data_IF_968267328505
#
_entry.id   IF_968267328505
#
_cell.length_a   1.000
_cell.length_b   1.000
_cell.length_c   1.000
_cell.angle_alpha   90.00
_cell.angle_beta   90.00
_cell.angle_gamma   90.00
#
_symmetry.space_group_name_H-M   'P 1'
#
loop_
_entity.id
_entity.type
_entity.pdbx_description
1 polymer ?
#
# COMPACT_ATOMS: atom_id res chain seq x y z
N UNK A 1 -3.23 -6.80 3.25
CA UNK A 1 -4.42 -6.14 3.38
C UNK A 1 -5.01 -5.92 2.11
N UNK A 2 -6.10 -6.46 1.73
CA UNK A 2 -6.87 -6.07 0.32
C UNK A 2 -7.59 -4.91 -0.57
N UNK A 3 -6.94 -4.05 -1.45
CA UNK A 3 -7.28 -2.53 -2.02
C UNK A 3 -7.84 -3.68 -3.63
N UNK A 4 -9.24 -3.21 -3.68
CA UNK A 4 -9.60 -3.64 -4.88
C UNK A 4 -10.14 -2.28 -5.21
N UNK A 5 -10.03 -1.78 -6.66
CA UNK A 5 -11.08 -0.90 -7.42
C UNK A 5 -10.79 -1.66 -8.90
N UNK A 6 -12.30 -1.20 -9.08
CA UNK A 6 -13.13 -1.25 -10.18
C UNK A 6 -12.73 -1.83 -11.77
N UNK A 7 -12.67 -3.44 -11.81
CA UNK A 7 -13.17 -4.33 -13.00
C UNK A 7 -12.16 -5.17 -13.63
N UNK A 8 -10.71 -5.33 -12.85
CA UNK A 8 -10.40 -7.23 -13.36
C UNK A 8 -9.21 -6.91 -12.48
N UNK A 9 -8.95 -6.20 -11.20
CA UNK A 9 -7.58 -5.88 -10.63
C UNK A 9 -7.42 -5.81 -8.89
N UNK A 10 -6.85 -6.53 -8.12
CA UNK A 10 -6.44 -6.27 -6.83
C UNK A 10 -5.22 -6.27 -6.43
N UNK A 11 -4.42 -5.82 -5.48
CA UNK A 11 -3.16 -5.62 -5.16
C UNK A 11 -3.58 -6.38 -3.81
N UNK A 12 -2.79 -6.81 -2.68
CA UNK A 12 -2.60 -7.53 -1.50
C UNK A 12 -1.31 -7.31 -0.55
N UNK A 13 -0.97 -6.78 0.00
CA UNK A 13 0.65 -6.38 0.56
C UNK A 13 0.30 -6.97 1.84
N UNK A 14 1.38 -7.84 2.62
CA UNK A 14 1.94 -8.46 3.51
C UNK A 14 2.77 -7.68 4.07
N UNK A 15 2.37 -7.59 5.91
CA UNK A 15 3.82 -7.00 6.37
C UNK A 15 3.55 -7.64 7.96
N UNK A 16 4.51 -7.14 8.46
CA UNK A 16 5.02 -8.20 9.25
C UNK A 16 3.35 -7.08 10.59
N UNK A 17 3.14 -8.01 11.74
CA UNK A 17 2.13 -7.17 12.43
C UNK A 17 3.20 -6.53 13.76
N UNK A 18 2.18 -5.37 13.87
CA UNK A 18 2.94 -4.17 14.48
C UNK A 18 4.07 -3.17 13.87
N UNK A 19 4.85 -3.54 12.64
CA UNK A 19 5.31 -2.85 12.01
C UNK A 19 4.87 -2.65 9.79
N UNK A 20 5.10 -2.01 9.60
CA UNK A 20 5.23 -1.73 8.35
C UNK A 20 6.42 -2.10 7.36
N UNK A 21 6.68 -3.06 8.01
CA UNK A 21 7.86 -3.75 7.30
C UNK A 21 7.06 -4.55 6.11
N UNK A 22 7.30 -4.52 4.67
CA UNK A 22 6.80 -5.73 3.72
C UNK A 22 7.42 -6.95 3.79
N UNK A 23 6.76 -8.19 3.88
CA UNK A 23 6.77 -9.67 3.61
C UNK A 23 6.48 -10.06 2.52
N UNK A 24 5.81 -9.38 2.01
CA UNK A 24 5.24 -9.63 0.37
C UNK A 24 4.35 -8.68 -0.01
N UNK A 25 4.07 -8.78 -1.48
CA UNK A 25 3.08 -8.40 -2.45
C UNK A 25 2.75 -9.08 -3.62
N UNK A 26 1.22 -8.92 -3.86
CA UNK A 26 0.66 -9.69 -4.88
C UNK A 26 -0.21 -8.83 -5.64
N UNK A 27 -0.27 -8.54 -6.69
CA UNK A 27 -1.08 -7.64 -7.44
C UNK A 27 -1.39 -8.67 -9.33
N UNK A 28 -2.62 -8.31 -9.23
CA UNK A 28 -3.17 -8.51 -10.30
C UNK A 28 -4.11 -7.38 -11.11
N UNK A 29 -3.68 -7.37 -12.02
CA UNK A 29 -4.21 -6.45 -12.85
C UNK A 29 -3.35 -6.29 -14.67
N UNK A 30 -3.98 -5.49 -15.56
CA UNK A 30 -3.17 -5.38 -16.56
C UNK A 30 -1.69 -4.64 -16.46
N UNK A 31 -0.65 -4.74 -16.89
CA UNK A 31 0.73 -4.27 -16.64
C UNK A 31 0.71 -4.49 -14.69
N UNK A 32 0.63 -5.26 -14.44
CA UNK A 32 1.03 -5.81 -12.50
C UNK A 32 2.23 -5.96 -12.66
N UNK A 33 3.56 -6.33 -13.63
CA UNK A 33 4.90 -6.21 -13.73
C UNK A 33 5.59 -4.84 -13.36
N UNK A 34 4.60 -3.55 -13.79
CA UNK A 34 5.42 -2.37 -14.26
C UNK A 34 4.93 -1.59 -12.72
N UNK A 35 3.75 -2.20 -11.44
CA UNK A 35 4.08 -1.58 -10.53
C UNK A 35 4.73 -3.01 -9.14
N UNK A 36 4.82 -3.83 -9.92
CA UNK A 36 5.05 -5.00 -8.63
C UNK A 36 7.49 -4.38 -8.33
N UNK A 37 7.86 -3.82 -9.37
CA UNK A 37 9.20 -3.38 -9.13
C UNK A 37 8.95 -2.09 -7.93
N UNK A 38 8.03 -1.54 -7.74
CA UNK A 38 8.38 -0.68 -6.42
C UNK A 38 8.45 -0.97 -5.20
N UNK A 39 7.38 -2.61 -5.16
CA UNK A 39 7.17 -3.00 -4.12
C UNK A 39 8.56 -4.12 -3.59
N UNK A 40 8.95 -4.32 -4.49
CA UNK A 40 10.28 -5.64 -4.92
C UNK A 40 11.61 -4.65 -4.31
N UNK A 41 11.62 -2.87 -5.39
CA UNK A 41 12.49 -2.13 -4.65
C UNK A 41 12.44 -2.08 -3.47
N UNK A 42 11.46 -1.29 -2.36
CA UNK A 42 11.06 -1.35 -1.33
C UNK A 42 11.60 -2.55 -0.08
N UNK A 43 11.38 -4.04 -0.85
CA UNK A 43 11.84 -4.99 0.57
C UNK A 43 13.47 -4.97 -0.09
N UNK A 44 13.57 -4.47 -1.45
CA UNK A 44 15.66 -4.72 -1.30
C UNK A 44 16.38 -3.96 -0.66
N UNK A 45 15.42 -2.41 -0.50
CA UNK A 45 15.56 -1.44 0.72
C UNK A 45 15.82 -1.61 1.78
N UNK A 46 14.73 -2.35 2.13
CA UNK A 46 14.18 -2.64 3.48
C UNK A 46 13.58 -1.41 4.11
N UNK A 47 13.18 -0.56 3.61
CA UNK A 47 11.84 0.21 3.97
C UNK A 47 10.38 0.08 3.98
N UNK A 48 9.68 0.48 5.05
CA UNK A 48 8.56 0.21 5.45
C UNK A 48 7.68 0.98 4.30
N UNK A 49 6.47 0.14 4.59
CA UNK A 49 5.21 0.34 3.45
C UNK A 49 4.73 1.90 3.84
N UNK A 50 4.50 2.71 5.09
CA UNK A 50 4.36 3.97 5.49
C UNK A 50 5.19 4.71 4.54
N UNK A 51 6.43 4.76 4.22
CA UNK A 51 7.21 5.24 2.95
C UNK A 51 6.81 5.46 1.79
N UNK A 52 6.59 4.50 1.07
CA UNK A 52 5.73 4.06 -0.14
C UNK A 52 4.50 4.97 0.21
N UNK A 53 3.68 4.93 1.01
CA UNK A 53 2.17 5.53 1.32
C UNK A 53 2.80 6.99 0.96
N UNK A 54 4.08 7.93 1.45
CA UNK A 54 4.54 8.71 1.88
C UNK A 54 4.65 9.60 0.26
N UNK A 55 5.23 8.90 -0.34
CA UNK A 55 5.84 8.98 -1.38
C UNK A 55 5.05 9.76 -2.59
N UNK A 56 5.17 10.68 -3.35
CA UNK A 56 4.69 11.22 -4.64
C UNK A 56 4.98 10.22 -5.60
N UNK A 57 3.80 9.91 -6.34
CA UNK A 57 3.47 8.96 -6.95
C UNK A 57 2.72 9.77 -8.49
N UNK A 58 3.31 9.65 -9.02
CA UNK A 58 3.09 10.43 -10.96
C UNK A 58 1.73 9.60 -11.10
N UNK A 59 0.57 10.43 -11.62
CA UNK A 59 -0.51 10.23 -12.17
C UNK A 59 -0.68 10.27 -13.88
N UNK A 60 -1.41 9.68 -14.65
CA UNK A 60 -2.40 8.53 -14.02
C UNK A 60 -1.23 7.22 -14.33
N UNK A 61 -0.84 6.55 -12.96
CA UNK A 61 -0.75 5.30 -13.13
C UNK A 61 -1.29 4.72 -11.91
N UNK A 62 -1.57 3.17 -11.87
CA UNK A 62 -1.64 2.48 -10.97
C UNK A 62 -1.33 2.83 -9.50
N UNK A 63 -0.49 4.07 -9.08
CA UNK A 63 0.00 4.53 -7.88
C UNK A 63 -0.98 4.89 -6.85
N UNK A 64 -2.22 4.85 -7.15
CA UNK A 64 -3.79 5.65 -6.50
C UNK A 64 -3.86 4.38 -5.94
N UNK A 65 -3.55 2.63 -6.06
CA UNK A 65 -3.34 1.68 -5.51
C UNK A 65 -2.53 1.46 -4.38
N UNK A 66 -1.56 2.22 -4.50
CA UNK A 66 -0.47 2.29 -3.53
C UNK A 66 -1.00 3.14 -2.43
N UNK A 67 -1.02 4.44 -2.88
CA UNK A 67 -1.77 5.47 -1.89
C UNK A 67 -2.85 5.16 -1.49
N UNK A 68 -4.01 4.32 -2.06
CA UNK A 68 -4.94 3.67 -1.24
C UNK A 68 -4.69 2.79 0.05
N UNK A 69 -3.71 1.67 -0.52
CA UNK A 69 -3.11 0.85 0.20
C UNK A 69 -2.25 1.41 1.62
N UNK A 70 -1.55 2.40 1.50
CA UNK A 70 -0.70 3.60 2.65
C UNK A 70 -2.20 4.14 3.03
N UNK A 71 -2.66 5.04 3.11
CA UNK A 71 -4.01 5.47 3.68
C UNK A 71 -5.19 4.60 4.64
N UNK A 72 -5.11 3.13 3.88
CA UNK A 72 -5.89 2.19 4.51
C UNK A 72 -5.45 1.63 5.59
N UNK A 73 -4.52 1.02 5.58
CA UNK A 73 -2.51 0.67 6.40
C UNK A 73 -3.07 1.82 7.57
N UNK A 74 -2.86 3.16 7.64
CA UNK A 74 -3.12 3.93 8.26
C UNK A 74 -4.21 4.13 8.93
N UNK A 75 -5.16 3.85 8.04
CA UNK A 75 -6.43 3.64 9.47
C UNK A 75 -6.90 3.00 9.94
N UNK A 76 -6.38 1.53 9.66
CA UNK A 76 -6.47 0.52 10.46
C UNK A 76 -5.35 0.64 11.90
N UNK A 77 -4.53 1.86 11.82
CA UNK A 77 -3.29 1.92 12.75
C UNK A 77 -4.04 3.17 14.29
N UNK A 78 -5.25 3.87 13.67
CA UNK A 78 -5.71 4.48 14.14
C UNK A 78 -6.58 4.10 15.61
N UNK A 79 -5.61 4.48 16.76
CA UNK A 79 -5.84 4.30 18.03
C UNK A 79 -7.29 5.10 18.60
N UNK A 80 -7.89 4.28 19.53
CA UNK A 80 -9.32 4.99 19.54
C UNK A 80 -9.17 6.19 19.92
N UNK A 81 -8.06 6.60 20.43
CA UNK A 81 -8.11 8.12 21.23
C UNK A 81 -8.42 9.35 19.59
N UNK A 82 -6.91 9.16 18.50
CA UNK A 82 -7.20 9.80 17.83
C UNK A 82 -8.69 9.98 16.36
N UNK A 83 -9.24 8.85 16.52
CA UNK A 83 -10.36 8.42 15.84
C UNK A 83 -11.68 9.44 16.15
N UNK A 84 -11.37 10.44 17.25
CA UNK A 84 -12.72 11.45 17.90
C UNK A 84 -12.37 12.38 17.44
N UNK A 85 -10.73 12.52 16.78
CA UNK A 85 -10.26 14.33 16.75
C UNK A 85 -10.58 14.13 14.74
N UNK A 86 -11.18 13.31 13.79
CA UNK A 86 -11.03 13.15 12.51
C UNK A 86 -12.90 12.55 12.25
N UNK A 87 -13.57 12.81 13.50
CA UNK A 87 -14.91 12.70 13.27
C UNK A 87 -15.39 14.20 13.30
#
# INVERSE_FOLDING_TARGET
MVVESEDAGFAKILTVRGSDKILGATIVAPHAGDLLHEFVLTMNVKIGLGKIASMIHAYPMLAELARKAGDKHNKARLTPGVKKIFT
#
